data_IF_275660167481
#
_entry.id   IF_275660167481
#
_cell.length_a   1.000
_cell.length_b   1.000
_cell.length_c   1.000
_cell.angle_alpha   90.00
_cell.angle_beta   90.00
_cell.angle_gamma   90.00
#
_symmetry.space_group_name_H-M   'P 1'
#
loop_
_entity.id
_entity.type
_entity.pdbx_description
1 polymer ?
#
# COMPACT_ATOMS: atom_id res chain seq x y z
N UNK A 1 -16.85 21.37 -6.95
CA UNK A 1 -16.67 20.35 -8.15
C UNK A 1 -15.98 20.12 -7.80
N UNK A 2 -16.14 18.66 -7.04
CA UNK A 2 -15.15 17.40 -6.80
C UNK A 2 -15.34 16.89 -8.63
N UNK A 3 -14.27 16.23 -8.49
CA UNK A 3 -13.83 15.18 -10.17
C UNK A 3 -14.84 14.66 -10.32
N UNK A 4 -15.31 15.07 -12.25
CA UNK A 4 -16.54 13.55 -12.00
C UNK A 4 -16.08 12.71 -12.08
N UNK A 5 -16.91 11.45 -11.25
CA UNK A 5 -16.64 10.17 -10.95
C UNK A 5 -16.85 9.53 -12.35
N UNK A 6 -16.04 8.97 -13.44
CA UNK A 6 -16.05 8.44 -14.18
C UNK A 6 -16.62 7.24 -14.04
N UNK A 7 -17.50 6.88 -14.56
CA UNK A 7 -18.45 5.73 -13.92
C UNK A 7 -17.33 4.37 -14.66
N UNK A 8 -17.13 4.38 -15.31
CA UNK A 8 -15.69 3.28 -15.64
C UNK A 8 -14.59 2.65 -14.79
N UNK A 9 -14.66 3.72 -13.49
CA UNK A 9 -13.38 3.56 -12.92
C UNK A 9 -13.30 2.26 -11.61
N UNK A 10 -14.78 2.12 -11.33
CA UNK A 10 -15.21 0.71 -10.43
C UNK A 10 -15.10 -0.26 -11.25
N UNK A 11 -15.39 -0.72 -12.42
CA UNK A 11 -15.70 -2.12 -12.80
C UNK A 11 -14.10 -1.82 -13.59
N UNK A 12 -13.15 -0.77 -14.01
CA UNK A 12 -11.28 -1.14 -13.57
C UNK A 12 -10.83 -1.76 -12.63
N UNK A 13 -11.30 -1.31 -11.60
CA UNK A 13 -10.93 -1.33 -10.23
C UNK A 13 -11.13 -3.08 -9.84
N UNK A 14 -12.05 -3.60 -10.18
CA UNK A 14 -12.41 -4.78 -9.80
C UNK A 14 -11.78 -5.36 -10.84
N UNK A 15 -11.44 -5.30 -12.04
CA UNK A 15 -11.56 -5.92 -13.15
C UNK A 15 -9.75 -6.53 -12.76
N UNK A 16 -9.14 -5.08 -12.62
CA UNK A 16 -7.81 -5.62 -12.10
C UNK A 16 -7.37 -6.39 -10.89
N UNK A 17 -8.29 -6.05 -10.27
CA UNK A 17 -8.28 -6.51 -8.79
C UNK A 17 -8.72 -8.48 -8.68
N UNK A 18 -9.43 -8.79 -9.71
CA UNK A 18 -10.08 -10.15 -10.34
C UNK A 18 -8.82 -10.83 -10.82
N UNK A 19 -7.75 -10.13 -12.47
CA UNK A 19 -6.72 -10.38 -12.47
C UNK A 19 -5.63 -10.98 -11.76
N UNK A 20 -5.26 -10.05 -10.89
CA UNK A 20 -4.38 -10.35 -9.84
C UNK A 20 -4.49 -10.90 -8.61
N UNK A 21 -5.75 -11.19 -8.02
CA UNK A 21 -6.18 -12.50 -7.17
C UNK A 21 -6.16 -13.67 -7.62
N UNK A 22 -6.35 -14.18 -9.02
CA UNK A 22 -6.38 -15.11 -9.67
C UNK A 22 -5.08 -15.20 -10.01
N UNK A 23 -3.69 -14.59 -10.14
CA UNK A 23 -2.15 -14.82 -9.82
C UNK A 23 -1.56 -15.09 -8.97
N UNK A 24 -2.76 -14.52 -8.19
CA UNK A 24 -1.93 -14.41 -6.32
C UNK A 24 -2.35 -15.91 -5.97
N UNK A 25 -3.72 -16.23 -6.17
CA UNK A 25 -4.28 -17.52 -5.73
C UNK A 25 -3.82 -18.50 -6.51
N UNK A 26 -3.17 -18.56 -7.63
CA UNK A 26 -2.82 -19.72 -8.28
C UNK A 26 -1.39 -20.17 -7.94
N UNK A 27 -0.95 -19.34 -7.46
CA UNK A 27 0.27 -19.37 -6.70
C UNK A 27 0.61 -19.95 -5.50
N UNK A 28 0.08 -19.93 -4.84
CA UNK A 28 -0.81 -20.33 -3.31
C UNK A 28 -1.02 -22.03 -3.20
N UNK A 29 -2.27 -22.23 -4.73
CA UNK A 29 -2.82 -23.58 -5.09
C UNK A 29 -1.72 -24.35 -5.67
N UNK A 30 -0.39 -23.60 -6.91
CA UNK A 30 0.88 -24.43 -7.05
C UNK A 30 1.38 -24.71 -6.23
N UNK A 31 1.75 -24.38 -5.07
CA UNK A 31 2.65 -24.39 -4.27
C UNK A 31 2.00 -25.59 -2.93
N UNK A 32 0.60 -25.34 -2.93
CA UNK A 32 0.01 -26.23 -1.68
C UNK A 32 0.25 -27.33 -2.17
N UNK A 33 0.08 -28.12 -3.94
CA UNK A 33 -0.10 -28.67 -4.80
C UNK A 33 1.14 -29.64 -4.50
N UNK A 34 2.55 -28.68 -5.01
CA UNK A 34 3.96 -29.06 -5.17
C UNK A 34 4.57 -29.77 -3.60
N UNK A 35 4.12 -28.81 -2.58
CA UNK A 35 4.95 -29.24 -1.31
C UNK A 35 4.06 -29.39 -0.34
N UNK A 36 2.28 -29.36 -0.74
CA UNK A 36 1.87 -30.16 0.50
C UNK A 36 1.90 -28.90 1.36
N UNK A 37 1.35 -29.29 2.78
CA UNK A 37 1.42 -28.46 4.07
C UNK A 37 2.72 -28.59 5.17
N UNK A 38 3.03 -29.86 4.92
CA UNK A 38 4.10 -30.27 5.56
C UNK A 38 5.42 -29.30 6.25
N UNK A 39 5.57 -28.12 5.33
CA UNK A 39 6.82 -27.72 5.98
C UNK A 39 6.75 -26.25 5.48
N UNK A 40 5.91 -25.45 6.49
CA UNK A 40 5.28 -23.60 6.52
C UNK A 40 7.05 -23.38 6.90
N UNK A 41 7.72 -22.69 5.47
CA UNK A 41 8.94 -21.57 5.95
C UNK A 41 8.16 -20.64 5.45
N UNK A 42 8.95 -19.45 5.93
CA UNK A 42 8.44 -18.09 6.32
C UNK A 42 8.18 -17.35 4.96
N UNK A 43 8.60 -17.97 3.71
CA UNK A 43 7.91 -17.82 2.67
C UNK A 43 6.60 -18.11 2.25
N UNK A 44 6.07 -18.97 2.58
CA UNK A 44 4.37 -19.42 2.78
C UNK A 44 3.81 -18.08 3.32
N UNK A 45 4.36 -17.87 4.56
CA UNK A 45 3.47 -16.75 5.40
C UNK A 45 3.48 -15.28 4.54
N UNK A 46 4.81 -15.12 3.82
CA UNK A 46 4.71 -13.64 3.03
C UNK A 46 3.89 -14.51 1.79
N UNK A 47 3.76 -15.08 1.12
CA UNK A 47 2.99 -15.22 0.22
C UNK A 47 1.26 -15.22 0.43
N UNK A 48 0.63 -15.55 1.71
CA UNK A 48 -0.45 -15.43 2.02
C UNK A 48 -0.89 -14.12 2.70
N UNK A 49 0.08 -13.54 3.25
CA UNK A 49 -0.19 -11.84 3.51
C UNK A 49 -0.19 -11.40 2.47
N UNK A 50 0.33 -11.44 1.17
CA UNK A 50 0.00 -10.65 -0.32
C UNK A 50 -1.13 -10.34 -0.42
N UNK A 51 -1.61 -11.85 -1.07
CA UNK A 51 -3.26 -11.31 -1.33
C UNK A 51 -4.25 -10.51 0.07
N UNK A 52 -4.06 -10.93 0.72
CA UNK A 52 -4.34 -10.09 2.28
C UNK A 52 -4.62 -8.52 2.15
N UNK A 53 -3.79 -8.63 2.33
CA UNK A 53 -2.77 -6.74 1.97
C UNK A 53 -3.43 -6.26 0.87
N UNK A 54 -3.62 -6.77 -0.77
CA UNK A 54 -4.00 -6.19 -1.76
C UNK A 54 -5.95 -6.39 -1.51
N UNK A 55 -6.39 -7.43 -1.06
CA UNK A 55 -7.72 -7.22 -1.06
C UNK A 55 -8.27 -5.99 -0.33
N UNK A 56 -7.56 -5.95 0.89
CA UNK A 56 -7.84 -4.90 2.06
C UNK A 56 -7.22 -3.12 0.81
N UNK A 57 -6.20 -3.55 0.27
CA UNK A 57 -6.20 -2.11 -0.66
C UNK A 57 -6.67 -2.09 -1.71
N UNK A 58 -7.94 -2.83 -2.25
CA UNK A 58 -9.03 -2.79 -3.55
C UNK A 58 -9.97 -2.46 -2.49
N UNK A 59 -10.09 -3.08 -1.67
CA UNK A 59 -11.36 -2.16 -0.95
C UNK A 59 -11.37 -1.33 -0.32
N UNK A 60 -9.98 -0.75 0.29
CA UNK A 60 -9.80 0.67 0.84
C UNK A 60 -10.34 1.85 -0.49
N UNK A 61 -9.53 1.48 -1.72
CA UNK A 61 -9.86 2.13 -2.58
C UNK A 61 -11.59 2.46 -2.89
N UNK A 62 -11.95 1.34 -2.72
CA UNK A 62 -13.20 1.52 -3.21
C UNK A 62 -14.13 2.00 -2.25
N UNK A 63 -13.89 2.24 -0.75
CA UNK A 63 -14.15 2.86 0.09
C UNK A 63 -14.00 4.52 -0.18
N UNK A 64 -12.53 4.95 -0.73
CA UNK A 64 -11.56 6.42 -0.84
C UNK A 64 -13.15 6.91 -1.73
N UNK A 65 -12.87 6.02 -2.49
CA UNK A 65 -13.86 6.68 -4.10
C UNK A 65 -15.10 7.09 -3.34
N UNK A 66 -15.81 6.08 -3.23
CA UNK A 66 -17.48 6.03 -2.48
C UNK A 66 -17.68 7.55 -1.54
N UNK A 67 -16.91 7.25 -0.49
CA UNK A 67 -16.53 8.22 0.38
C UNK A 67 -16.47 10.20 -0.10
N UNK A 68 -15.34 9.79 -0.54
CA UNK A 68 -14.52 11.23 -1.23
C UNK A 68 -13.34 11.20 -0.09
N UNK A 69 -12.33 11.64 -0.37
CA UNK A 69 -11.37 12.26 0.65
C UNK A 69 -10.89 13.97 0.93
N UNK A 70 -9.84 14.33 1.95
CA UNK A 70 -9.79 15.56 1.38
C UNK A 70 -9.34 16.41 0.54
N UNK A 71 -8.81 15.75 -0.67
CA UNK A 71 -7.83 16.14 -1.50
C UNK A 71 -8.56 16.52 -2.59
N UNK A 72 -9.89 15.48 -2.49
CA UNK A 72 -10.63 16.02 -3.15
C UNK A 72 -11.52 17.66 -3.42
N UNK A 73 -11.44 18.50 -2.45
CA UNK A 73 -12.10 19.68 -2.06
C UNK A 73 -10.98 20.54 -2.15
N UNK A 74 -11.23 22.07 -2.44
CA UNK A 74 -11.04 23.00 -1.75
C UNK A 74 -10.87 23.43 -0.43
N UNK A 75 -10.60 24.66 0.12
CA UNK A 75 -10.90 24.97 1.57
C UNK A 75 -12.80 25.40 1.83
N UNK A 76 -12.41 26.32 0.42
CA UNK A 76 -14.30 27.07 0.58
C UNK A 76 -15.29 25.68 0.50
N UNK A 77 -15.15 25.13 -0.10
CA UNK A 77 -16.05 23.94 -0.16
C UNK A 77 -15.90 22.92 1.31
N UNK A 78 -15.00 22.38 1.66
CA UNK A 78 -14.81 22.02 2.93
C UNK A 78 -15.63 22.54 4.05
N UNK A 79 -15.60 23.67 3.55
CA UNK A 79 -15.70 25.19 5.03
C UNK A 79 -17.57 24.91 4.57
N UNK A 80 -18.08 24.84 3.81
CA UNK A 80 -19.50 24.73 2.84
C UNK A 80 -20.35 23.68 3.20
N UNK A 81 -19.15 22.33 3.54
CA UNK A 81 -19.89 20.98 4.09
C UNK A 81 -20.87 21.00 5.20
N UNK A 82 -21.87 20.10 4.89
CA UNK A 82 -23.11 19.64 6.17
C UNK A 82 -21.84 19.37 6.91
N UNK A 83 -23.03 18.86 8.37
CA UNK A 83 -21.84 17.43 9.20
C UNK A 83 -21.85 16.14 8.84
N UNK A 84 -23.02 15.83 8.48
CA UNK A 84 -22.98 14.61 7.67
C UNK A 84 -21.89 14.33 6.49
N UNK A 85 -21.87 15.01 5.81
CA UNK A 85 -20.69 15.43 4.57
C UNK A 85 -19.21 15.11 5.01
N UNK A 86 -18.74 16.08 5.92
CA UNK A 86 -17.75 16.08 7.23
C UNK A 86 -17.93 14.89 7.01
N UNK A 87 -18.69 14.43 7.60
CA UNK A 87 -17.82 12.89 8.59
C UNK A 87 -17.46 11.65 7.57
N UNK A 88 -18.36 11.74 6.19
CA UNK A 88 -17.91 10.88 5.40
C UNK A 88 -17.08 11.07 5.00
N UNK A 89 -16.08 12.52 4.21
CA UNK A 89 -14.91 12.86 4.24
C UNK A 89 -13.88 12.29 4.98
N UNK A 90 -14.02 12.44 6.33
CA UNK A 90 -13.33 11.90 7.52
C UNK A 90 -12.79 10.94 7.83
N UNK A 91 -13.64 9.87 7.01
CA UNK A 91 -13.70 8.71 6.62
C UNK A 91 -12.97 8.01 5.77
N UNK A 92 -13.15 8.67 4.22
CA UNK A 92 -12.72 8.51 3.26
C UNK A 92 -10.79 8.64 3.03
N UNK A 93 -10.84 9.99 4.40
CA UNK A 93 -9.34 10.58 4.47
C UNK A 93 -8.83 9.83 5.35
N UNK A 94 -9.39 8.93 6.02
CA UNK A 94 -8.66 7.63 7.44
C UNK A 94 -8.50 6.65 6.02
N UNK A 95 -9.03 6.13 5.13
CA UNK A 95 -8.68 5.27 4.17
C UNK A 95 -7.55 5.49 3.24
N UNK A 96 -7.87 6.34 3.06
CA UNK A 96 -6.51 7.23 1.90
C UNK A 96 -5.36 7.26 3.17
N UNK A 97 -5.17 7.61 3.95
CA UNK A 97 -4.44 7.44 5.26
C UNK A 97 -3.72 6.00 5.21
N UNK A 98 -4.28 4.66 5.46
CA UNK A 98 -4.35 3.54 5.55
C UNK A 98 -3.78 3.13 4.07
N UNK A 99 -4.38 3.53 2.89
CA UNK A 99 -3.72 2.99 1.22
C UNK A 99 -2.40 3.36 1.26
N UNK A 100 -2.16 4.90 1.74
CA UNK A 100 -0.43 5.75 1.98
C UNK A 100 0.19 4.36 2.43
N UNK A 101 0.09 3.76 3.66
CA UNK A 101 0.78 2.95 4.40
C UNK A 101 0.83 1.39 3.45
N UNK A 102 -0.49 0.94 3.43
CA UNK A 102 -0.72 -0.43 2.41
C UNK A 102 0.20 -0.63 1.40
N UNK A 103 0.10 0.36 0.65
CA UNK A 103 0.88 0.53 -1.17
C UNK A 103 1.98 -0.06 -0.58
N UNK A 104 2.70 0.14 -0.09
CA UNK A 104 4.65 0.30 0.27
C UNK A 104 4.77 -1.10 0.60
N UNK A 105 3.50 -1.41 1.79
CA UNK A 105 3.66 -2.57 2.66
C UNK A 105 3.45 -3.49 1.55
N UNK A 106 2.95 -3.51 0.33
CA UNK A 106 2.34 -4.89 -0.94
C UNK A 106 3.46 -4.82 -1.66
N UNK A 107 3.82 -3.26 -2.08
CA UNK A 107 5.55 -3.34 -2.92
C UNK A 107 6.73 -4.22 -2.15
N UNK A 108 6.93 -4.10 -0.75
CA UNK A 108 7.90 -4.39 0.18
C UNK A 108 7.56 -5.82 -0.04
N UNK A 109 6.27 -6.39 0.64
CA UNK A 109 6.21 -7.99 0.37
C UNK A 109 6.28 -8.51 -1.21
N UNK A 110 6.14 -7.97 -1.95
CA UNK A 110 6.42 -8.32 -2.97
C UNK A 110 8.03 -8.28 -3.38
N UNK A 111 8.50 -7.18 -3.25
CA UNK A 111 10.51 -7.45 -3.40
C UNK A 111 11.00 -8.75 -1.99
N UNK A 112 10.19 -8.98 -1.19
CA UNK A 112 10.44 -10.04 -0.16
C UNK A 112 10.32 -11.67 -0.11
N UNK A 113 8.80 -11.36 -1.47
CA UNK A 113 8.84 -12.47 -1.89
C UNK A 113 9.78 -13.17 -2.95
N UNK A 114 10.13 -12.55 -3.77
CA UNK A 114 11.02 -12.28 -4.94
C UNK A 114 12.62 -12.85 -4.17
N UNK A 115 13.02 -12.11 -3.19
CA UNK A 115 13.78 -12.30 -2.45
C UNK A 115 14.51 -13.73 -2.06
N UNK A 116 13.53 -14.31 -1.32
CA UNK A 116 12.94 -15.44 -0.75
C UNK A 116 13.20 -16.52 -1.55
N UNK A 117 12.72 -15.96 -3.03
CA UNK A 117 12.72 -17.06 -4.29
C UNK A 117 14.04 -17.12 -4.47
N UNK A 118 14.81 -16.16 -4.89
CA UNK A 118 16.76 -16.44 -4.92
C UNK A 118 17.08 -16.84 -4.11
N UNK A 119 17.22 -16.98 -3.04
CA UNK A 119 17.72 -17.42 -1.83
C UNK A 119 17.13 -18.94 -1.66
N UNK A 120 16.47 -19.58 -2.26
CA UNK A 120 15.94 -20.69 -2.27
C UNK A 120 16.68 -21.36 -3.50
N UNK A 121 17.02 -20.70 -4.77
CA UNK A 121 17.34 -21.15 -6.06
C UNK A 121 18.75 -21.27 -6.23
N UNK A 122 19.55 -20.54 -5.17
CA UNK A 122 20.92 -19.51 -5.44
C UNK A 122 21.19 -20.35 -4.00
N UNK A 123 20.75 -21.37 -3.27
CA UNK A 123 21.64 -22.64 -2.11
C UNK A 123 22.95 -22.90 -2.48
N UNK A 124 22.66 -23.45 -3.68
CA UNK A 124 24.16 -23.83 -4.19
C UNK A 124 25.57 -23.23 -4.49
N UNK A 125 25.68 -21.84 -4.56
CA UNK A 125 26.60 -21.01 -4.72
C UNK A 125 26.68 -19.67 -3.67
N UNK A 126 27.72 -19.66 -3.48
CA UNK A 126 28.49 -18.43 -2.13
C UNK A 126 28.31 -17.08 -2.67
N UNK A 127 28.69 -17.04 -3.65
CA UNK A 127 29.03 -15.48 -3.74
C UNK A 127 27.42 -14.73 -3.79
N UNK A 128 26.65 -15.34 -4.34
CA UNK A 128 25.21 -14.39 -4.69
C UNK A 128 24.56 -14.12 -3.08
N UNK A 129 24.65 -15.63 -2.57
CA UNK A 129 24.42 -15.65 -1.24
C UNK A 129 24.85 -14.53 -0.08
N UNK A 130 25.47 -13.81 -0.49
CA UNK A 130 26.09 -12.32 0.52
C UNK A 130 25.32 -11.55 -0.09
N UNK A 131 25.28 -11.42 -1.83
CA UNK A 131 24.29 -10.23 -2.36
C UNK A 131 23.37 -10.17 -1.99
N UNK A 132 22.42 -11.55 -2.30
CA UNK A 132 21.05 -11.78 -1.27
C UNK A 132 21.08 -10.98 -0.01
N UNK A 133 21.37 -11.16 0.89
CA UNK A 133 21.71 -10.86 2.19
C UNK A 133 21.88 -9.17 2.85
N UNK A 134 23.00 -9.08 1.76
CA UNK A 134 23.09 -7.41 1.37
C UNK A 134 21.92 -6.53 1.18
N UNK A 135 21.24 -6.99 0.16
CA UNK A 135 20.01 -6.61 -0.90
C UNK A 135 18.81 -6.93 0.22
N UNK A 136 18.83 -7.65 0.98
CA UNK A 136 17.72 -8.46 1.79
C UNK A 136 17.73 -6.88 3.43
N UNK A 137 18.78 -6.79 3.86
CA UNK A 137 18.87 -5.83 4.43
C UNK A 137 18.95 -4.10 4.47
N UNK A 138 19.26 -4.00 2.49
CA UNK A 138 18.46 -2.57 2.30
C UNK A 138 17.22 -2.63 1.95
N UNK A 139 16.58 -3.60 1.88
CA UNK A 139 15.21 -3.29 1.53
C UNK A 139 14.20 -3.49 2.79
N UNK A 140 14.94 -3.73 3.60
CA UNK A 140 14.29 -3.91 5.36
C UNK A 140 14.07 -2.53 5.58
N UNK A 141 15.46 -1.86 5.11
CA UNK A 141 15.90 -0.46 5.74
C UNK A 141 15.18 0.32 4.74
N UNK A 142 15.31 0.66 3.82
CA UNK A 142 14.61 0.97 2.94
C UNK A 142 12.58 1.19 3.29
N UNK A 143 12.54 -0.12 3.69
CA UNK A 143 10.76 -0.05 4.00
C UNK A 143 10.96 0.81 5.50
N UNK A 144 11.62 1.00 6.21
CA UNK A 144 11.61 1.08 7.40
C UNK A 144 11.74 2.85 7.45
N UNK A 145 12.16 3.06 6.63
CA UNK A 145 12.55 4.51 5.90
C UNK A 145 11.30 5.29 5.36
N UNK A 146 10.85 4.66 4.39
CA UNK A 146 9.33 5.15 4.29
C UNK A 146 7.83 5.02 5.02
N UNK A 147 8.33 3.93 5.68
CA UNK A 147 7.31 4.00 7.01
C UNK A 147 7.26 5.12 7.90
N UNK A 148 8.71 5.67 8.12
CA UNK A 148 9.21 6.69 8.96
C UNK A 148 8.40 8.01 8.27
N UNK A 149 9.17 8.24 7.34
CA UNK A 149 8.68 9.06 6.07
C UNK A 149 7.18 9.40 6.02
N UNK A 150 6.62 8.35 5.95
CA UNK A 150 4.90 8.45 6.06
C UNK A 150 4.65 8.95 7.52
N UNK A 151 4.95 8.40 8.72
CA UNK A 151 4.44 8.16 9.99
C UNK A 151 5.14 10.04 10.33
N UNK A 152 6.60 10.59 9.73
CA UNK A 152 6.30 12.08 10.28
C UNK A 152 5.75 13.25 9.43
N UNK A 153 5.31 12.65 8.38
CA UNK A 153 5.02 13.60 7.37
C UNK A 153 3.99 14.91 7.63
N UNK A 154 3.32 14.21 8.63
CA UNK A 154 2.43 15.11 9.50
C UNK A 154 2.59 15.14 11.13
N UNK A 155 2.76 16.04 11.63
CA UNK A 155 3.20 16.27 13.26
C UNK A 155 2.38 17.08 13.49
N UNK A 156 1.22 17.08 14.60
CA UNK A 156 0.47 16.48 15.00
C UNK A 156 -0.09 15.27 14.47
N UNK A 157 -0.01 14.24 14.31
CA UNK A 157 -0.86 13.06 13.89
C UNK A 157 -2.28 13.20 13.24
N UNK A 158 -2.56 13.90 14.55
CA UNK A 158 -4.32 14.58 14.34
C UNK A 158 -5.08 15.06 12.90
N UNK A 159 -3.92 15.66 12.38
CA UNK A 159 -3.34 17.01 11.26
C UNK A 159 -3.84 15.86 9.92
N UNK A 160 -3.87 14.68 9.97
CA UNK A 160 -4.05 14.01 8.82
C UNK A 160 -5.56 13.67 7.97
N UNK A 161 -6.48 13.57 9.03
CA UNK A 161 -7.78 13.56 9.30
C UNK A 161 -8.56 14.48 9.41
N UNK A 162 -8.09 15.95 9.96
CA UNK A 162 -8.58 16.99 10.04
C UNK A 162 -9.33 17.66 8.65
N UNK A 163 -10.30 18.32 8.88
CA UNK A 163 -11.17 18.65 7.93
C UNK A 163 -10.65 20.14 7.28
N UNK A 164 -10.40 21.35 8.64
CA UNK A 164 -9.90 22.11 8.68
C UNK A 164 -8.55 22.62 10.25
N UNK A 165 -7.75 23.33 9.57
CA UNK A 165 -7.22 23.87 7.72
C UNK A 165 -6.82 22.47 6.95
N UNK A 166 -7.32 22.80 5.82
CA UNK A 166 -7.03 21.43 4.82
C UNK A 166 -5.70 21.19 4.48
N UNK A 167 -4.44 22.32 4.86
CA UNK A 167 -3.46 21.57 4.99
C UNK A 167 -2.73 22.50 6.14
N UNK A 168 -2.21 22.10 7.18
CA UNK A 168 -1.37 22.36 7.96
C UNK A 168 -0.06 22.65 7.26
N UNK A 169 0.85 23.86 7.77
CA UNK A 169 2.18 24.37 6.88
C UNK A 169 3.27 23.26 7.35
N UNK A 170 3.03 22.37 8.73
CA UNK A 170 3.82 21.35 9.06
C UNK A 170 3.49 19.97 8.26
N UNK A 171 2.86 19.72 7.43
CA UNK A 171 2.68 18.69 7.06
C UNK A 171 3.09 18.12 5.65
N UNK A 172 4.10 17.72 4.84
CA UNK A 172 4.35 17.07 4.01
C UNK A 172 2.98 17.08 2.59
N UNK A 173 3.62 17.23 1.36
CA UNK A 173 2.07 17.21 0.92
C UNK A 173 2.70 15.82 0.50
N UNK A 174 1.38 14.62 -0.14
CA UNK A 174 0.84 13.17 -0.32
C UNK A 174 1.99 13.14 -1.85
N UNK A 175 2.37 13.95 -2.38
CA UNK A 175 2.65 14.25 -3.52
C UNK A 175 4.77 13.61 -3.60
N UNK A 176 4.98 14.41 -2.29
CA UNK A 176 6.49 14.17 -2.17
C UNK A 176 6.64 13.28 -1.51
N UNK A 177 5.73 12.41 -0.50
CA UNK A 177 5.63 11.07 -0.28
C UNK A 177 5.66 9.91 -1.46
N UNK A 178 5.04 10.42 -2.59
CA UNK A 178 5.30 9.11 -3.85
C UNK A 178 6.60 9.62 -4.16
N UNK A 179 6.73 10.19 -4.57
CA UNK A 179 8.16 10.43 -4.81
C UNK A 179 9.35 9.62 -4.21
N UNK A 180 9.31 9.67 -2.67
CA UNK A 180 10.04 9.19 -1.70
C UNK A 180 9.80 7.70 -2.15
N UNK A 181 8.83 7.30 -2.39
CA UNK A 181 8.32 5.90 -2.19
C UNK A 181 9.23 5.60 -3.80
N UNK A 182 8.57 6.61 -4.93
CA UNK A 182 9.49 5.63 -5.95
C UNK A 182 10.71 5.63 -6.40
N UNK A 183 11.58 6.82 -5.42
CA UNK A 183 13.31 6.55 -5.36
C UNK A 183 13.51 5.06 -4.62
N UNK A 184 12.57 4.94 -3.45
CA UNK A 184 13.52 3.97 -2.59
C UNK A 184 12.62 2.73 -3.09
N UNK A 185 11.88 2.30 -4.13
CA UNK A 185 11.15 1.44 -5.24
C UNK A 185 12.36 0.66 -6.01
N UNK A 186 13.45 2.04 -6.45
CA UNK A 186 14.31 1.56 -7.57
C UNK A 186 15.30 0.45 -6.74
N UNK A 187 15.61 0.45 -5.54
CA UNK A 187 16.68 -0.11 -4.71
C UNK A 187 16.08 -1.35 -4.23
#
# INVERSE_FOLDING_TARGET
MGQARDNNWIPELWALYSIGAVVLLSRIVLRCWVYGFSDLAAEDYVSYLIPVFYTVSAAGCYLVYTNGHKGDFTQAEINALTYEETRRVIFGTKWELVLTYLYPSLLWLFKASMLLLYWRLTRKLERPRLLIRLTAIACLLTYIGVMLTISLACMPFRGYWQTSPLRPPNCLRSADIFIALAVSNIL
#
